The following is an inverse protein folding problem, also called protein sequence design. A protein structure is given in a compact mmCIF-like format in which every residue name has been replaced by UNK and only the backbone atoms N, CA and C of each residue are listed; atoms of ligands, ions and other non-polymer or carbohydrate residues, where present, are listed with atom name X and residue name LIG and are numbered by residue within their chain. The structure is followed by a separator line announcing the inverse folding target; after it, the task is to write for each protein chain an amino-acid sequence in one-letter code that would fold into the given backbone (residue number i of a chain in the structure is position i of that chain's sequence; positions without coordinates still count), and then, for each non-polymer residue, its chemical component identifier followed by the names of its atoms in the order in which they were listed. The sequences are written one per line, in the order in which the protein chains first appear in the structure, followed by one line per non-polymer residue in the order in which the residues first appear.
data_IF_096306339555
#
_entry.id   IF_096306339555
#
_cell.length_a   1.000
_cell.length_b   1.000
_cell.length_c   1.000
_cell.angle_alpha   90.00
_cell.angle_beta   90.00
_cell.angle_gamma   90.00
#
_symmetry.space_group_name_H-M   'P 1'
#
loop_
_entity.id
_entity.type
_entity.pdbx_description
1 polymer ?
#
# COMPACT_ATOMS: atom_id res chain seq x y z
N UNK A 1 -3.22 -45.97 -14.61
CA UNK A 1 -4.07 -46.21 -14.49
C UNK A 1 -3.84 -47.19 -12.71
N UNK A 2 -4.38 -46.51 -12.09
CA UNK A 2 -4.89 -47.23 -10.67
C UNK A 2 -4.30 -47.54 -9.69
N UNK A 3 -4.59 -46.73 -8.18
CA UNK A 3 -4.23 -46.88 -7.21
C UNK A 3 -3.06 -47.03 -6.28
N UNK A 4 -2.31 -46.92 -5.24
CA UNK A 4 -2.96 -45.99 -3.95
C UNK A 4 -3.63 -47.72 -2.96
N UNK A 5 -2.84 -47.00 -2.12
CA UNK A 5 -3.66 -47.89 -0.77
C UNK A 5 -2.52 -48.98 -0.28
N UNK A 6 -1.53 -49.07 1.41
CA UNK A 6 -1.62 -48.52 2.18
C UNK A 6 -2.35 -50.06 3.53
N UNK A 7 -1.70 -49.67 4.29
CA UNK A 7 -1.94 -49.71 5.51
C UNK A 7 -2.13 -51.11 6.36
N UNK A 8 -1.16 -51.51 7.65
CA UNK A 8 -1.40 -51.63 8.66
C UNK A 8 -0.97 -53.25 9.12
N UNK A 9 -0.67 -53.68 10.03
CA UNK A 9 -1.27 -54.54 11.71
C UNK A 9 -0.29 -54.20 12.77
N UNK A 10 -1.04 -53.32 13.55
CA UNK A 10 -2.12 -54.11 14.64
C UNK A 10 -0.97 -54.95 15.88
N UNK A 11 -0.85 -54.29 16.54
CA UNK A 11 -1.10 -55.47 17.98
C UNK A 11 -1.33 -54.77 19.39
N UNK A 12 -2.68 -54.86 19.86
CA UNK A 12 -2.79 -55.71 20.82
C UNK A 12 -2.59 -55.48 22.54
N UNK A 13 -3.47 -55.28 23.40
CA UNK A 13 -3.89 -55.23 24.69
C UNK A 13 -4.92 -54.41 24.89
N UNK A 14 -6.23 -55.42 24.77
CA UNK A 14 -6.17 -56.37 26.31
C UNK A 14 -7.48 -55.87 27.10
N UNK A 15 -8.90 -56.28 27.39
CA UNK A 15 -10.52 -56.01 27.50
C UNK A 15 -10.11 -55.89 29.33
N UNK A 16 -10.61 -54.77 29.45
CA UNK A 16 -11.11 -54.99 30.91
C UNK A 16 -12.40 -54.24 30.82
N UNK A 17 -13.42 -54.70 30.99
CA UNK A 17 -15.10 -54.09 30.77
C UNK A 17 -14.98 -53.84 32.63
N UNK A 18 -15.51 -52.32 32.84
CA UNK A 18 -16.01 -52.36 34.30
C UNK A 18 -17.34 -51.08 33.98
N UNK A 19 -18.56 -51.55 33.96
CA UNK A 19 -19.41 -50.75 33.94
C UNK A 19 -19.75 -50.17 35.17
N UNK A 20 -19.78 -48.79 35.54
CA UNK A 20 -20.37 -48.11 36.68
C UNK A 20 -20.98 -46.58 35.76
N UNK A 21 -22.12 -46.95 36.72
CA UNK A 21 -23.17 -46.02 36.73
C UNK A 21 -23.39 -44.24 37.00
N UNK A 22 -23.48 -43.76 35.83
CA UNK A 22 -24.42 -42.44 35.85
C UNK A 22 -24.22 -41.41 37.43
N UNK A 23 -23.90 -40.01 36.78
CA UNK A 23 -24.19 -38.92 37.48
C UNK A 23 -23.49 -37.66 37.02
N UNK A 24 -23.94 -36.97 36.55
CA UNK A 24 -23.85 -35.39 35.41
C UNK A 24 -23.32 -34.77 36.24
N UNK A 25 -21.95 -33.81 35.12
CA UNK A 25 -21.09 -32.96 35.16
C UNK A 25 -20.47 -31.94 33.95
N UNK A 26 -21.52 -31.24 33.56
CA UNK A 26 -21.38 -30.47 32.42
C UNK A 26 -19.24 -30.04 32.90
N UNK A 27 -19.33 -30.43 31.44
CA UNK A 27 -18.10 -29.77 31.21
C UNK A 27 -17.77 -28.86 29.77
N UNK A 28 -18.49 -28.17 30.05
CA UNK A 28 -18.46 -26.65 28.98
C UNK A 28 -17.14 -27.08 27.92
N UNK A 29 -16.59 -27.81 26.96
CA UNK A 29 -15.67 -27.71 26.57
C UNK A 29 -15.71 -26.17 25.41
N UNK A 30 -15.59 -25.09 26.21
CA UNK A 30 -15.23 -23.86 24.84
C UNK A 30 -13.84 -24.50 24.29
N UNK A 31 -14.04 -24.83 22.59
CA UNK A 31 -12.53 -24.56 21.82
C UNK A 31 -12.49 -22.96 21.66
N UNK A 32 -11.28 -22.91 21.92
CA UNK A 32 -11.22 -21.73 22.16
C UNK A 32 -10.96 -21.20 20.99
N UNK A 33 -11.50 -20.25 19.97
CA UNK A 33 -11.08 -19.29 18.82
C UNK A 33 -9.91 -19.07 18.73
N UNK A 34 -9.07 -19.68 17.56
CA UNK A 34 -8.05 -19.25 16.99
C UNK A 34 -8.46 -17.74 17.13
N UNK A 35 -7.69 -16.40 17.52
CA UNK A 35 -7.42 -15.04 17.20
C UNK A 35 -6.30 -14.56 17.17
N UNK A 36 -6.03 -14.98 15.67
CA UNK A 36 -5.21 -13.61 15.38
C UNK A 36 -5.58 -12.77 14.39
N UNK A 37 -6.69 -12.02 14.24
CA UNK A 37 -7.18 -11.40 13.44
C UNK A 37 -6.07 -10.20 12.77
N UNK A 38 -5.65 -10.84 11.51
CA UNK A 38 -4.92 -9.50 10.92
C UNK A 38 -5.81 -8.52 10.86
N UNK A 39 -5.52 -7.68 12.00
CA UNK A 39 -5.87 -6.24 12.80
C UNK A 39 -4.90 -5.27 11.43
N UNK A 40 -5.13 -4.97 10.24
CA UNK A 40 -4.79 -4.02 9.44
C UNK A 40 -4.60 -3.21 10.78
N UNK A 41 -2.98 -2.80 10.56
CA UNK A 41 -2.54 -2.10 11.57
C UNK A 41 -3.13 -0.85 11.50
N UNK A 42 -4.24 -0.28 12.32
CA UNK A 42 -4.83 1.42 11.75
C UNK A 42 -3.46 2.44 11.39
N UNK A 43 -3.31 2.67 10.45
CA UNK A 43 -2.10 3.74 10.19
C UNK A 43 -2.52 4.41 11.53
N UNK A 44 -2.20 5.30 12.19
CA UNK A 44 -1.49 5.72 13.37
C UNK A 44 -1.52 7.38 12.61
N UNK A 45 -3.22 7.57 12.95
CA UNK A 45 -4.06 8.92 11.97
C UNK A 45 -3.04 10.39 12.60
N UNK A 46 -2.14 10.53 13.06
CA UNK A 46 -1.13 11.35 13.53
C UNK A 46 0.48 11.35 13.41
N UNK A 47 0.67 10.06 12.92
CA UNK A 47 1.86 10.07 12.75
C UNK A 47 1.80 10.43 10.50
N UNK A 48 2.24 11.68 10.53
CA UNK A 48 2.70 11.83 9.14
C UNK A 48 3.45 11.25 8.62
N UNK A 49 2.73 10.01 7.67
CA UNK A 49 3.59 8.73 7.20
C UNK A 49 4.00 8.96 5.73
N UNK A 50 5.30 8.61 5.40
CA UNK A 50 6.34 8.89 4.35
C UNK A 50 5.92 7.33 3.31
N UNK A 51 5.18 7.45 2.52
CA UNK A 51 4.68 6.11 1.98
C UNK A 51 5.66 5.91 0.39
N UNK A 52 5.76 4.74 -0.14
CA UNK A 52 6.23 4.41 -1.48
C UNK A 52 4.87 3.69 -2.16
N UNK A 53 4.51 4.03 -3.53
CA UNK A 53 3.77 3.21 -4.09
C UNK A 53 4.45 3.39 -5.57
N UNK A 54 4.00 1.52 -5.56
CA UNK A 54 4.48 1.05 -6.92
C UNK A 54 3.11 1.06 -8.14
N UNK A 55 3.22 2.13 -9.01
CA UNK A 55 1.84 2.11 -9.57
C UNK A 55 1.49 0.71 -10.36
N UNK A 56 2.15 0.09 -11.07
CA UNK A 56 2.24 -1.02 -11.35
C UNK A 56 1.47 -2.35 -10.57
N UNK A 57 1.90 -2.12 -9.71
CA UNK A 57 1.65 -3.27 -8.49
C UNK A 57 0.68 -3.31 -7.71
N UNK A 58 0.47 -1.63 -7.72
CA UNK A 58 -0.70 -1.22 -6.19
C UNK A 58 0.03 -1.56 -4.92
N UNK A 59 1.30 -1.83 -4.76
CA UNK A 59 1.65 -2.15 -3.54
C UNK A 59 2.29 -0.79 -2.97
N UNK A 60 1.96 -0.41 -1.87
CA UNK A 60 2.13 0.33 -0.90
C UNK A 60 3.07 0.20 0.20
N UNK A 61 4.03 0.92 0.74
CA UNK A 61 4.84 0.99 2.09
C UNK A 61 5.26 1.98 2.39
N UNK A 62 5.18 1.94 3.85
CA UNK A 62 5.17 3.64 4.38
C UNK A 62 6.15 3.35 5.40
N UNK A 63 6.96 4.66 5.79
CA UNK A 63 7.85 4.79 7.10
C UNK A 63 7.26 5.92 7.79
N UNK A 64 8.27 6.43 8.88
CA UNK A 64 8.20 7.20 9.98
C UNK A 64 8.89 8.33 9.21
N UNK A 65 9.71 8.05 8.29
CA UNK A 65 10.81 9.38 8.02
C UNK A 65 10.67 9.32 6.63
N UNK A 66 10.86 10.37 5.76
CA UNK A 66 10.84 10.94 4.36
C UNK A 66 12.02 10.41 4.07
N UNK A 67 13.30 10.08 4.46
CA UNK A 67 14.42 9.64 4.86
C UNK A 67 14.64 8.22 4.03
N UNK A 68 13.91 7.76 4.64
CA UNK A 68 13.64 6.14 4.61
C UNK A 68 12.72 5.49 3.51
N UNK A 69 11.67 6.95 3.15
CA UNK A 69 11.08 6.19 2.33
C UNK A 69 11.36 6.69 1.07
N UNK A 70 12.15 8.38 0.85
CA UNK A 70 12.86 8.17 -0.71
C UNK A 70 13.82 7.04 -0.86
N UNK A 71 14.53 7.00 0.62
CA UNK A 71 15.59 5.74 -0.01
C UNK A 71 15.10 3.92 0.10
N UNK A 72 13.55 3.66 -0.06
CA UNK A 72 13.24 2.90 -0.34
C UNK A 72 12.31 2.70 -1.96
N UNK A 73 12.17 4.14 -2.34
CA UNK A 73 11.50 4.28 -4.04
C UNK A 73 13.04 3.87 -4.73
N UNK A 74 14.09 4.81 -4.15
CA UNK A 74 15.43 4.70 -5.02
C UNK A 74 15.52 2.96 -5.06
N UNK A 75 15.21 2.18 -3.84
CA UNK A 75 15.58 0.70 -4.44
C UNK A 75 14.88 0.18 -5.32
N UNK A 76 13.90 0.64 -5.19
CA UNK A 76 12.67 -0.18 -5.95
C UNK A 76 12.83 0.50 -7.08
N UNK A 77 13.48 1.64 -7.40
CA UNK A 77 13.79 1.73 -8.83
C UNK A 77 15.15 1.22 -9.58
N UNK A 78 15.95 1.30 -8.79
CA UNK A 78 17.58 0.36 -9.11
C UNK A 78 17.00 -1.15 -9.22
N UNK A 79 16.18 -2.04 -8.22
CA UNK A 79 16.17 -3.45 -8.85
C UNK A 79 15.16 -4.09 -9.64
N UNK A 80 13.56 -3.30 -9.84
CA UNK A 80 12.54 -3.49 -10.89
C UNK A 80 12.99 -3.02 -11.71
N UNK A 81 14.19 -1.79 -12.24
CA UNK A 81 13.89 -0.80 -13.47
C UNK A 81 13.18 0.19 -13.58
N UNK A 82 12.12 0.12 -12.27
CA UNK A 82 11.50 1.42 -12.28
C UNK A 82 12.02 2.88 -12.22
N UNK A 83 11.44 3.45 -12.15
CA UNK A 83 11.90 4.80 -12.05
C UNK A 83 10.88 5.58 -10.53
N UNK A 84 11.21 6.44 -10.13
CA UNK A 84 10.52 7.65 -9.23
C UNK A 84 9.65 8.29 -10.43
N UNK A 85 8.68 8.58 -10.31
CA UNK A 85 8.30 9.67 -11.41
C UNK A 85 7.39 10.63 -10.30
N UNK A 86 7.67 10.59 -9.15
CA UNK A 86 6.60 11.93 -8.53
C UNK A 86 7.01 11.60 -7.52
N UNK A 87 7.26 12.70 -6.19
CA UNK A 87 6.42 13.04 -4.90
C UNK A 87 5.44 13.81 -4.49
N UNK A 88 4.70 13.67 -3.88
CA UNK A 88 3.40 14.70 -3.52
C UNK A 88 3.71 14.51 -1.97
N UNK A 89 3.02 15.68 -1.83
CA UNK A 89 3.55 16.50 -0.25
C UNK A 89 1.86 17.25 0.18
N UNK A 90 1.83 16.67 1.51
CA UNK A 90 0.55 16.87 2.33
C UNK A 90 0.31 18.43 2.52
N UNK A 91 1.40 19.22 3.06
CA UNK A 91 1.99 20.24 3.44
C UNK A 91 2.69 20.84 2.35
N UNK A 92 2.57 22.32 2.00
CA UNK A 92 3.70 23.55 1.66
C UNK A 92 4.61 22.85 1.89
N UNK A 93 5.91 23.56 0.91
CA UNK A 93 7.41 23.54 1.24
C UNK A 93 8.37 21.91 1.80
N UNK A 94 7.31 21.31 0.79
CA UNK A 94 7.77 19.50 0.83
C UNK A 94 7.78 18.86 2.55
N UNK A 95 6.67 19.39 3.15
CA UNK A 95 6.23 19.58 4.72
C UNK A 95 5.19 18.56 4.73
N UNK A 96 4.64 17.84 5.59
CA UNK A 96 3.32 16.98 5.93
C UNK A 96 4.26 15.28 5.85
N UNK A 97 2.85 14.51 5.45
CA UNK A 97 3.30 13.23 4.90
C UNK A 97 3.51 13.33 3.43
N UNK A 98 3.94 12.54 2.99
CA UNK A 98 4.47 12.09 1.61
C UNK A 98 4.15 11.30 0.84
N UNK A 99 3.49 11.12 -0.44
CA UNK A 99 4.16 9.98 -1.18
C UNK A 99 4.59 10.28 -2.83
N UNK A 100 5.56 9.46 -2.50
CA UNK A 100 6.62 8.80 -3.39
C UNK A 100 5.90 8.23 -4.53
N UNK A 101 5.50 8.16 -5.96
CA UNK A 101 5.49 7.07 -6.69
C UNK A 101 6.65 6.86 -7.25
N UNK A 102 6.04 5.51 -7.79
CA UNK A 102 7.10 4.83 -8.51
C UNK A 102 6.73 4.55 -9.97
N UNK A 103 7.44 4.54 -11.12
CA UNK A 103 6.64 3.67 -12.22
C UNK A 103 7.33 2.75 -13.16
N UNK A 104 7.15 1.85 -14.23
CA UNK A 104 7.77 1.05 -14.69
C UNK A 104 9.03 1.27 -15.16
N UNK A 105 8.64 2.40 -16.22
CA UNK A 105 9.74 3.34 -17.13
C UNK A 105 9.58 4.81 -16.50
N UNK A 106 10.95 5.68 -17.40
CA UNK A 106 11.06 6.77 -17.72
C UNK A 106 9.28 7.25 -18.07
N UNK A 107 8.99 8.48 -17.93
CA UNK A 107 7.87 8.50 -18.82
C UNK A 107 8.25 9.34 -20.04
N UNK A 108 7.77 8.71 -21.28
CA UNK A 108 7.84 9.51 -22.52
C UNK A 108 7.70 10.95 -22.68
N UNK A 109 8.36 11.36 -23.65
CA UNK A 109 8.31 12.88 -24.38
C UNK A 109 7.25 12.77 -25.32
N UNK A 110 5.85 12.04 -25.62
CA UNK A 110 4.77 12.03 -26.21
C UNK A 110 3.41 12.77 -25.92
N UNK A 111 3.14 13.65 -24.78
CA UNK A 111 2.49 14.85 -24.90
C UNK A 111 1.04 14.26 -24.85
N UNK A 112 1.42 12.62 -24.04
CA UNK A 112 0.25 11.67 -23.41
C UNK A 112 0.59 11.71 -21.98
N UNK A 113 -0.43 11.15 -20.87
CA UNK A 113 -0.27 10.55 -19.54
C UNK A 113 -0.06 9.61 -19.87
N UNK A 114 0.92 8.64 -19.37
CA UNK A 114 1.30 7.20 -20.08
C UNK A 114 0.87 6.60 -18.67
N UNK A 115 1.03 7.34 -17.55
CA UNK A 115 0.57 6.75 -15.48
C UNK A 115 -0.39 7.35 -15.29
N UNK A 116 -1.34 6.72 -14.42
CA UNK A 116 -2.45 7.63 -14.00
C UNK A 116 -2.32 7.14 -12.41
N UNK A 117 -2.33 7.82 -11.39
CA UNK A 117 -3.06 7.28 -9.92
C UNK A 117 -4.07 8.34 -9.72
N UNK A 118 -5.15 7.57 -9.28
CA UNK A 118 -6.12 7.27 -8.55
C UNK A 118 -6.19 7.46 -6.76
N UNK A 119 -6.39 8.81 -6.07
CA UNK A 119 -6.01 8.72 -5.12
C UNK A 119 -6.79 7.63 -4.28
N UNK A 120 -6.13 7.58 -2.85
CA UNK A 120 -7.02 6.61 -1.61
C UNK A 120 -7.72 7.68 -1.20
N UNK A 121 -8.61 7.51 -0.42
CA UNK A 121 -9.77 8.74 0.55
C UNK A 121 -8.49 9.60 1.50
N UNK A 122 -7.17 9.43 2.21
CA UNK A 122 -6.78 9.97 2.65
C UNK A 122 -6.15 10.98 1.85
N UNK A 123 -5.54 10.75 0.73
CA UNK A 123 -4.79 11.51 -0.48
C UNK A 123 -5.63 12.23 -0.85
N UNK A 124 -6.86 12.02 -1.07
CA UNK A 124 -7.86 13.01 -1.93
C UNK A 124 -7.87 14.38 -1.52
N UNK A 125 -7.36 15.36 -2.01
CA UNK A 125 -7.72 16.85 -1.87
C UNK A 125 -6.67 17.27 -0.51
N UNK A 126 -5.50 16.47 -0.39
CA UNK A 126 -4.33 16.61 0.86
C UNK A 126 -3.11 17.26 -0.26
N UNK A 127 -2.57 17.14 -1.29
CA UNK A 127 -1.61 18.21 -1.62
C UNK A 127 -1.44 19.41 -1.90
N UNK A 128 -0.61 19.82 -1.04
CA UNK A 128 -0.04 21.09 -1.37
C UNK A 128 0.96 21.59 -1.76
N UNK A 129 1.98 20.29 -1.81
CA UNK A 129 3.24 20.92 -2.87
C UNK A 129 4.21 19.25 -4.05
N UNK A 130 4.85 19.59 -4.67
CA UNK A 130 5.11 18.43 -5.74
C UNK A 130 6.36 18.55 -6.20
N UNK A 131 7.44 16.84 -6.22
CA UNK A 131 8.21 17.16 -6.75
C UNK A 131 8.45 16.27 -8.21
N UNK A 132 8.57 16.82 -9.60
CA UNK A 132 8.70 15.94 -10.15
C UNK A 132 10.63 15.17 -10.43
N UNK A 133 10.15 14.21 -10.68
CA UNK A 133 11.37 13.08 -10.47
C UNK A 133 11.44 12.38 -12.14
N UNK A 134 13.41 12.09 -12.10
CA UNK A 134 13.22 11.62 -13.97
C UNK A 134 12.93 12.52 -15.21
N UNK A 135 12.53 11.79 -15.99
CA UNK A 135 11.81 12.49 -17.22
C UNK A 135 10.10 12.91 -17.07
N UNK A 136 9.85 12.20 -15.75
CA UNK A 136 8.28 12.64 -15.42
C UNK A 136 7.93 13.90 -15.29
N UNK A 137 6.86 14.51 -16.12
CA UNK A 137 6.30 15.51 -16.15
C UNK A 137 4.86 15.21 -14.99
N UNK A 138 4.82 16.38 -14.10
CA UNK A 138 3.37 15.74 -12.95
C UNK A 138 2.39 16.68 -13.14
N UNK A 139 1.29 15.79 -13.97
CA UNK A 139 -0.32 16.68 -13.74
C UNK A 139 -1.01 16.30 -12.62
N UNK A 140 -1.67 17.42 -11.99
CA UNK A 140 -2.83 17.02 -10.51
C UNK A 140 -4.40 17.48 -11.76
N UNK A 141 -4.80 16.75 -10.82
CA UNK A 141 -6.46 16.41 -11.42
C UNK A 141 -7.07 16.80 -10.26
N UNK A 142 -8.15 17.83 -10.08
CA UNK A 142 -9.20 17.77 -9.49
C UNK A 142 -9.79 17.35 -9.80
N UNK A 143 -11.71 16.58 -9.00
CA UNK A 143 -12.68 16.43 -9.01
C UNK A 143 -13.52 17.16 -10.70
N UNK A 144 -13.16 18.09 -10.32
CA UNK A 144 -13.79 19.04 -11.49
C UNK A 144 -13.45 18.60 -13.00
N UNK A 145 -12.20 18.00 -13.23
CA UNK A 145 -11.78 17.02 -14.31
C UNK A 145 -11.24 18.09 -15.19
N UNK A 146 -10.15 19.55 -14.74
CA UNK A 146 -9.92 20.47 -15.01
C UNK A 146 -8.19 19.79 -14.76
N UNK A 147 -7.12 20.48 -15.04
CA UNK A 147 -5.89 19.80 -14.33
C UNK A 147 -4.70 20.90 -14.27
N UNK A 148 -3.73 20.92 -12.84
CA UNK A 148 -2.67 21.76 -13.71
C UNK A 148 -1.39 21.33 -13.27
N UNK A 149 -0.29 21.55 -13.88
CA UNK A 149 0.71 21.22 -14.59
C UNK A 149 1.10 21.70 -16.07
N UNK A 150 2.17 20.79 -16.79
CA UNK A 150 2.58 20.06 -16.04
C UNK A 150 3.37 20.47 -15.22
N UNK A 151 3.87 20.29 -13.96
CA UNK A 151 5.30 20.20 -13.56
C UNK A 151 6.21 19.52 -13.61
N UNK A 152 7.43 20.03 -13.86
CA UNK A 152 8.71 19.61 -14.74
C UNK A 152 9.50 19.80 -13.67
N UNK A 153 9.62 20.47 -12.64
CA UNK A 153 10.76 20.31 -11.52
C UNK A 153 9.60 20.49 -10.18
N UNK A 154 10.26 20.93 -9.27
CA UNK A 154 9.47 20.95 -7.57
C UNK A 154 8.83 22.50 -8.14
N UNK A 155 7.91 22.55 -7.20
CA UNK A 155 6.57 23.06 -6.98
C UNK A 155 6.87 22.99 -5.71
N UNK A 156 7.33 23.89 -4.77
CA UNK A 156 7.30 24.05 -3.10
C UNK A 156 5.85 24.28 -2.68
N UNK A 157 4.92 25.46 -3.20
CA UNK A 157 3.70 25.84 -3.32
C UNK A 157 2.62 25.61 -4.79
N UNK A 158 1.72 25.02 -4.31
CA UNK A 158 0.45 24.48 -5.30
C UNK A 158 -0.11 26.08 -5.43
N UNK A 159 -0.92 26.52 -6.47
CA UNK A 159 -1.39 27.61 -6.86
C UNK A 159 -3.13 27.24 -6.11
N UNK A 160 -3.76 28.41 -5.92
CA UNK A 160 -5.04 28.56 -5.18
C UNK A 160 -5.74 27.34 -5.75
N UNK A 161 -6.01 27.11 -7.30
CA UNK A 161 -6.64 26.67 -7.95
C UNK A 161 -6.65 25.31 -7.89
N UNK A 162 -5.61 24.94 -7.70
CA UNK A 162 -5.41 23.03 -7.30
C UNK A 162 -4.91 22.39 -5.87
N UNK A 163 -4.23 23.36 -4.94
CA UNK A 163 -3.80 23.15 -3.56
C UNK A 163 -4.85 22.55 -2.98
N UNK A 164 -4.65 21.52 -2.01
CA UNK A 164 -6.04 20.60 -1.28
C UNK A 164 -6.86 20.31 -2.33
N UNK A 165 -6.76 19.97 -3.70
CA UNK A 165 -7.89 19.68 -4.74
C UNK A 165 -7.42 18.52 -5.46
N UNK A 166 -6.59 17.57 -5.14
CA UNK A 166 -6.38 17.33 -6.59
C UNK A 166 -7.41 15.31 -5.90
N UNK A 167 -7.24 15.07 -6.83
CA UNK A 167 -8.40 13.18 -6.59
C UNK A 167 -7.14 12.35 -7.43
N UNK A 168 -6.47 13.00 -8.64
CA UNK A 168 -5.90 12.22 -9.38
C UNK A 168 -4.44 12.53 -10.23
N UNK A 169 -3.26 11.44 -9.64
CA UNK A 169 -1.72 12.27 -10.38
C UNK A 169 -1.52 11.81 -11.86
N UNK A 170 -1.43 12.26 -12.65
CA UNK A 170 -0.79 11.97 -13.98
C UNK A 170 0.64 12.11 -14.16
N UNK A 171 1.35 11.41 -15.21
CA UNK A 171 2.68 11.45 -15.31
C UNK A 171 2.87 11.29 -16.92
N UNK A 172 3.35 12.56 -17.24
CA UNK A 172 3.89 12.52 -19.12
C UNK A 172 5.48 12.79 -19.11
#
# INVERSE_FOLDING_TARGET
MVRAGGTRTRSRGRRHLAVFASLSAAAVFTAGSAQAAQADRGADENARQHCVLDIASQQRTCYDELSAATGAGQRIADTSGSVIGATVFEDAEYGGASLTITVPEPCPKNDEVDFSLDLDDHWKNQISSVQAWSTCWVWLYPDSGDRAGPYKDKAPRLSSGINDRTVTVGLS
#
